data_IF_085770938324
#
_entry.id   IF_085770938324
#
_cell.length_a   1.000
_cell.length_b   1.000
_cell.length_c   1.000
_cell.angle_alpha   90.00
_cell.angle_beta   90.00
_cell.angle_gamma   90.00
#
_symmetry.space_group_name_H-M   'P 1'
#
loop_
_entity.id
_entity.type
_entity.pdbx_description
1 polymer ?
#
# COMPACT_ATOMS: atom_id res chain seq x y z
N UNK A 1 -14.93 40.85 52.15
CA UNK A 1 -14.89 40.04 52.60
C UNK A 1 -15.32 39.16 51.56
N UNK A 2 -16.95 39.50 50.78
CA UNK A 2 -17.02 38.29 49.11
C UNK A 2 -16.08 38.59 48.22
N UNK A 3 -16.20 39.49 48.01
CA UNK A 3 -15.59 40.22 46.43
C UNK A 3 -13.89 39.35 46.28
N UNK A 4 -12.87 39.41 47.93
CA UNK A 4 -11.70 39.15 47.55
C UNK A 4 -11.69 37.29 47.16
N UNK A 5 -12.83 36.52 47.69
CA UNK A 5 -12.40 34.92 47.16
C UNK A 5 -13.53 34.59 46.03
N UNK A 6 -14.07 35.47 45.07
CA UNK A 6 -14.40 34.89 43.98
C UNK A 6 -13.55 35.34 43.49
N UNK A 7 -12.32 35.97 43.14
CA UNK A 7 -11.33 36.44 42.14
C UNK A 7 -10.14 35.57 42.61
N UNK A 8 -10.31 34.74 43.81
CA UNK A 8 -9.40 33.59 44.22
C UNK A 8 -9.57 32.38 43.50
N UNK A 9 -10.75 32.20 43.58
CA UNK A 9 -11.63 30.85 42.53
C UNK A 9 -11.61 30.73 41.31
N UNK A 10 -11.88 32.70 40.79
CA UNK A 10 -11.63 32.80 39.18
C UNK A 10 -9.81 32.08 38.68
N UNK A 11 -9.28 32.88 39.46
CA UNK A 11 -7.76 32.79 39.13
C UNK A 11 -7.13 31.77 39.56
N UNK A 12 -7.59 30.64 40.28
CA UNK A 12 -7.33 29.03 40.28
C UNK A 12 -8.12 28.45 39.36
N UNK A 13 -8.96 28.69 39.16
CA UNK A 13 -10.08 27.95 37.57
C UNK A 13 -8.78 28.12 36.08
N UNK A 14 -8.75 29.30 36.06
CA UNK A 14 -7.97 29.47 34.81
C UNK A 14 -6.45 29.29 35.39
N UNK A 15 -6.12 29.28 36.13
CA UNK A 15 -4.66 28.90 36.33
C UNK A 15 -4.58 27.35 35.90
N UNK A 16 -5.80 26.29 36.55
CA UNK A 16 -5.73 24.81 36.64
C UNK A 16 -6.17 24.77 34.68
N UNK A 17 -7.24 25.94 34.34
CA UNK A 17 -7.08 25.63 32.77
C UNK A 17 -6.18 25.99 31.99
N UNK A 18 -4.91 26.59 31.99
CA UNK A 18 -3.67 26.78 31.48
C UNK A 18 -2.87 25.54 32.20
N UNK A 19 -3.05 24.97 33.47
CA UNK A 19 -2.07 23.53 33.40
C UNK A 19 -2.68 22.71 32.91
N UNK A 20 -3.84 22.62 32.61
CA UNK A 20 -4.65 21.24 31.81
C UNK A 20 -4.40 21.27 30.47
N UNK A 21 -4.31 23.09 29.60
CA UNK A 21 -3.86 22.95 28.59
C UNK A 21 -2.68 22.50 28.38
N UNK A 22 -1.55 23.54 29.11
CA UNK A 22 -0.10 22.92 29.16
C UNK A 22 0.26 21.47 28.75
N UNK A 23 -0.16 20.39 29.76
CA UNK A 23 -0.26 19.35 29.89
C UNK A 23 -0.63 18.33 28.46
N UNK A 24 -1.99 18.58 27.87
CA UNK A 24 -2.34 18.51 27.12
C UNK A 24 -1.89 18.42 25.53
N UNK A 25 -1.23 19.84 25.48
CA UNK A 25 -0.34 19.94 24.61
C UNK A 25 1.26 19.11 24.37
N UNK A 26 1.87 19.21 25.66
CA UNK A 26 3.04 18.18 25.79
C UNK A 26 2.88 16.84 25.55
N UNK A 27 1.73 16.45 26.03
CA UNK A 27 1.21 14.72 25.72
C UNK A 27 0.68 14.77 23.98
N UNK A 28 0.28 15.55 22.96
CA UNK A 28 0.11 15.78 21.60
C UNK A 28 1.23 15.75 21.33
N UNK A 29 2.36 16.56 21.75
CA UNK A 29 3.73 16.40 21.32
C UNK A 29 4.56 15.20 21.26
N UNK A 30 4.51 14.87 22.38
CA UNK A 30 5.35 13.59 22.89
C UNK A 30 4.84 12.30 21.88
N UNK A 31 3.22 12.10 21.80
CA UNK A 31 2.87 11.27 20.65
C UNK A 31 2.94 11.83 19.49
N UNK A 32 2.93 13.14 18.91
CA UNK A 32 3.35 13.41 17.73
C UNK A 32 5.07 13.11 17.52
N UNK A 33 5.65 13.60 18.26
CA UNK A 33 7.43 12.05 18.59
C UNK A 33 7.57 11.03 18.21
N UNK A 34 6.55 10.11 18.65
CA UNK A 34 6.14 9.06 18.53
C UNK A 34 6.11 8.22 17.36
N UNK A 35 4.79 8.93 16.77
CA UNK A 35 4.77 8.56 15.55
C UNK A 35 5.57 8.97 14.43
N UNK A 36 6.08 9.83 14.61
CA UNK A 36 6.98 10.65 13.77
C UNK A 36 8.61 9.44 13.64
N UNK A 37 8.74 8.68 14.95
CA UNK A 37 10.04 7.61 14.93
C UNK A 37 9.34 6.35 13.92
N UNK A 38 7.94 5.80 14.34
CA UNK A 38 7.07 5.08 13.72
C UNK A 38 7.27 5.20 12.08
N UNK A 39 7.01 6.17 11.78
CA UNK A 39 6.73 6.69 10.43
C UNK A 39 8.17 6.80 9.41
N UNK A 40 9.42 7.19 10.47
CA UNK A 40 10.70 6.89 9.95
C UNK A 40 11.40 5.23 9.83
N UNK A 41 10.60 4.88 10.37
CA UNK A 41 10.79 2.94 10.94
C UNK A 41 9.98 2.52 9.52
N UNK A 42 9.08 2.94 9.49
CA UNK A 42 7.81 2.14 8.38
C UNK A 42 8.61 2.73 7.10
N UNK A 43 8.74 3.87 6.80
CA UNK A 43 9.56 4.32 5.30
C UNK A 43 10.66 3.74 5.13
N UNK A 44 11.51 2.78 6.21
CA UNK A 44 12.80 1.82 5.48
C UNK A 44 12.35 0.65 5.41
N UNK A 45 10.90 0.35 5.10
CA UNK A 45 10.14 -1.07 5.56
C UNK A 45 9.77 -1.39 3.37
N UNK A 46 9.68 0.26 3.12
CA UNK A 46 9.30 0.03 1.28
C UNK A 46 10.81 -0.11 0.70
N UNK A 47 10.67 -0.25 -0.60
CA UNK A 47 11.72 -0.86 -1.40
C UNK A 47 12.88 0.77 -1.67
N UNK A 48 14.14 -0.07 -1.34
CA UNK A 48 15.15 0.90 -1.09
C UNK A 48 15.67 0.64 -2.38
N UNK A 49 15.78 -0.40 -3.37
CA UNK A 49 16.59 -0.52 -4.12
C UNK A 49 15.13 -1.04 -5.78
N UNK A 50 15.69 -0.78 -6.87
CA UNK A 50 14.73 -1.43 -7.56
C UNK A 50 15.96 -2.45 -8.56
N UNK A 51 15.26 -3.54 -8.33
CA UNK A 51 16.39 -4.61 -9.47
C UNK A 51 16.33 -4.91 -10.73
N UNK A 52 17.67 -4.16 -11.33
CA UNK A 52 17.41 -4.12 -12.72
C UNK A 52 16.96 -5.15 -13.82
N UNK A 53 16.30 -5.03 -14.42
CA UNK A 53 15.74 -6.10 -15.62
C UNK A 53 15.66 -5.38 -17.26
N UNK A 54 15.68 -6.66 -17.93
CA UNK A 54 16.42 -6.28 -19.15
C UNK A 54 14.58 -5.81 -20.26
N UNK A 55 13.65 -6.65 -19.71
CA UNK A 55 12.47 -6.39 -20.44
C UNK A 55 11.00 -5.98 -19.61
N UNK A 56 11.61 -4.94 -18.41
CA UNK A 56 10.74 -4.84 -17.94
C UNK A 56 11.05 -3.46 -17.03
N UNK A 57 10.69 -2.05 -17.43
CA UNK A 57 11.02 -0.76 -16.37
C UNK A 57 9.64 -0.84 -15.27
N UNK A 58 9.83 -0.09 -14.21
CA UNK A 58 8.62 -0.34 -12.76
C UNK A 58 9.29 1.00 -12.42
N UNK A 59 8.47 1.13 -11.44
CA UNK A 59 7.87 2.18 -10.32
C UNK A 59 6.80 1.99 -9.52
N UNK A 60 7.35 2.48 -8.59
CA UNK A 60 5.91 2.51 -7.54
C UNK A 60 6.17 3.68 -6.17
N UNK A 61 5.05 4.06 -6.24
CA UNK A 61 5.14 4.90 -4.80
C UNK A 61 3.88 4.07 -3.59
N UNK A 62 3.57 4.74 -2.37
CA UNK A 62 3.22 4.83 -1.26
C UNK A 62 3.25 5.35 -0.75
N UNK A 63 2.02 6.73 -0.87
CA UNK A 63 1.63 8.17 -0.09
C UNK A 63 0.87 7.61 1.33
N UNK A 64 1.28 8.24 2.68
CA UNK A 64 0.15 7.46 4.04
C UNK A 64 -0.57 8.47 3.91
N UNK A 65 -2.34 8.56 4.20
CA UNK A 65 -2.92 9.44 4.94
C UNK A 65 -2.49 9.83 6.24
N UNK A 66 -1.65 9.52 6.84
CA UNK A 66 -1.33 9.63 8.41
C UNK A 66 -0.12 9.28 8.52
N UNK A 67 0.55 9.31 9.63
CA UNK A 67 1.88 9.40 10.06
C UNK A 67 1.90 8.19 9.75
N UNK A 68 1.47 6.19 9.42
CA UNK A 68 1.63 5.44 9.52
C UNK A 68 0.41 4.83 9.04
N UNK A 69 0.96 3.87 7.83
CA UNK A 69 -0.48 3.20 6.71
C UNK A 69 -0.46 2.01 6.89
N UNK A 70 -1.60 1.25 6.58
CA UNK A 70 -1.92 -0.29 6.22
C UNK A 70 -1.24 -0.58 5.32
N UNK A 71 -0.95 0.42 4.06
CA UNK A 71 -0.81 -0.04 2.44
C UNK A 71 0.72 -0.43 3.05
N UNK A 72 0.99 -1.46 1.36
CA UNK A 72 2.76 -1.41 1.30
C UNK A 72 2.94 -2.10 0.05
N UNK A 73 3.85 -1.61 -0.64
CA UNK A 73 3.98 -2.24 -1.31
C UNK A 73 6.12 -2.79 -1.79
N UNK A 74 6.13 -3.68 -2.32
CA UNK A 74 8.18 -4.04 -2.66
C UNK A 74 8.21 -4.87 -3.86
N UNK A 75 9.28 -4.44 -3.55
CA UNK A 75 10.07 -4.94 -5.31
C UNK A 75 11.24 -5.80 -4.70
N UNK A 76 10.82 -6.90 -4.71
CA UNK A 76 11.45 -8.82 -4.19
C UNK A 76 12.53 -8.86 -5.64
N UNK A 77 13.73 -9.22 -4.97
CA UNK A 77 14.30 -9.23 -5.94
C UNK A 77 14.58 -11.14 -5.42
N UNK A 78 14.30 -12.21 -6.74
CA UNK A 78 13.87 -13.27 -6.40
C UNK A 78 14.83 -14.26 -7.17
N UNK A 79 15.97 -13.65 -7.46
CA UNK A 79 17.07 -13.99 -8.32
C UNK A 79 16.78 -14.40 -9.74
N UNK A 80 17.89 -14.86 -10.44
CA UNK A 80 18.06 -15.30 -11.90
C UNK A 80 17.10 -14.24 -12.60
N UNK A 81 17.08 -13.15 -12.73
CA UNK A 81 16.47 -12.33 -13.79
C UNK A 81 14.71 -12.50 -13.16
N UNK A 82 14.47 -12.99 -12.09
CA UNK A 82 12.64 -12.28 -11.53
C UNK A 82 12.67 -11.64 -10.84
N UNK A 83 11.73 -11.30 -10.72
CA UNK A 83 10.90 -9.94 -9.89
C UNK A 83 9.82 -10.30 -9.20
N UNK A 84 9.21 -10.33 -8.12
CA UNK A 84 8.13 -10.32 -6.80
C UNK A 84 7.78 -8.63 -7.01
N UNK A 85 6.79 -8.42 -7.68
CA UNK A 85 6.02 -7.16 -7.33
C UNK A 85 5.04 -7.33 -6.30
N UNK A 86 4.53 -6.28 -5.31
CA UNK A 86 3.62 -6.86 -4.64
C UNK A 86 3.16 -5.62 -3.98
N UNK A 87 1.80 -5.62 -3.73
CA UNK A 87 1.06 -4.66 -3.58
C UNK A 87 0.05 -5.05 -2.22
N UNK A 88 -0.32 -4.55 -1.18
CA UNK A 88 -1.14 -4.89 -0.33
C UNK A 88 -1.72 -4.09 0.30
N UNK A 89 -2.83 -4.70 1.15
CA UNK A 89 -3.14 -3.37 2.29
C UNK A 89 -3.71 -4.04 3.46
N UNK A 90 -3.50 -3.58 4.81
CA UNK A 90 -3.80 -4.31 6.05
C UNK A 90 -5.36 -3.64 6.76
N UNK A 91 -6.42 -4.58 6.71
CA UNK A 91 -7.97 -3.96 6.76
C UNK A 91 -7.38 -3.41 8.43
N UNK A 92 -7.90 -1.87 8.64
CA UNK A 92 -7.77 -1.13 9.57
C UNK A 92 -6.99 -0.26 9.39
N UNK A 93 -6.95 0.56 10.57
CA UNK A 93 -5.93 2.07 10.05
C UNK A 93 -5.19 2.39 11.16
N UNK A 94 -4.17 3.29 11.45
CA UNK A 94 -3.08 4.02 11.74
C UNK A 94 -2.75 3.18 12.36
N UNK A 95 -1.60 2.31 13.77
CA UNK A 95 -0.65 2.13 14.64
C UNK A 95 -0.75 0.36 14.59
N UNK A 96 -2.06 0.12 14.58
CA UNK A 96 -2.20 -1.07 14.59
C UNK A 96 -2.14 -2.02 13.04
N UNK A 97 -2.72 -1.57 11.71
CA UNK A 97 -2.22 -1.65 10.42
C UNK A 97 -1.01 -1.79 10.44
N UNK A 98 -0.13 -0.69 10.74
CA UNK A 98 1.18 -0.08 10.39
C UNK A 98 2.25 -1.18 10.89
N UNK A 99 1.66 -1.87 12.26
CA UNK A 99 2.36 -3.18 13.07
C UNK A 99 2.25 -4.21 12.32
N UNK A 100 1.25 -4.45 11.28
CA UNK A 100 0.82 -5.88 10.85
C UNK A 100 1.43 -5.88 9.65
N UNK A 101 1.69 -4.73 9.06
CA UNK A 101 2.21 -4.35 7.63
C UNK A 101 3.52 -4.52 7.91
N UNK A 102 3.96 -4.20 8.68
CA UNK A 102 5.48 -4.58 9.03
C UNK A 102 5.81 -5.94 9.33
N UNK A 103 4.64 -6.82 9.70
CA UNK A 103 5.03 -8.30 10.17
C UNK A 103 4.66 -9.02 8.65
N UNK A 104 3.85 -8.18 8.07
CA UNK A 104 3.92 -8.97 6.57
C UNK A 104 5.26 -8.67 5.60
N UNK A 105 5.30 -7.71 5.44
CA UNK A 105 6.73 -7.38 5.03
C UNK A 105 7.74 -8.65 5.35
N UNK A 106 8.09 -8.54 6.67
CA UNK A 106 9.05 -9.47 7.12
C UNK A 106 9.00 -10.73 6.85
N UNK A 107 7.77 -11.19 7.00
CA UNK A 107 7.65 -12.74 6.52
C UNK A 107 7.57 -12.83 4.70
N UNK A 108 7.08 -11.77 4.36
CA UNK A 108 7.36 -11.77 2.73
C UNK A 108 8.71 -11.68 2.39
N UNK A 109 9.53 -11.15 2.61
CA UNK A 109 11.45 -10.99 2.64
C UNK A 109 12.06 -12.01 3.42
N UNK A 110 11.23 -12.30 4.30
CA UNK A 110 12.42 -13.56 4.64
C UNK A 110 12.14 -15.13 4.24
N UNK A 111 10.86 -15.29 3.80
CA UNK A 111 10.79 -16.36 2.81
C UNK A 111 10.69 -16.39 1.44
N UNK A 112 11.12 -15.29 0.69
CA UNK A 112 11.19 -15.10 -0.73
C UNK A 112 12.15 -16.09 -0.98
N UNK A 113 13.37 -16.60 -0.77
CA UNK A 113 14.09 -17.22 -1.51
C UNK A 113 13.20 -18.97 -1.39
N UNK A 114 12.19 -19.31 -0.92
CA UNK A 114 11.35 -20.51 -1.75
C UNK A 114 10.27 -20.10 -2.45
N UNK A 115 9.79 -18.71 -2.81
CA UNK A 115 8.99 -17.95 -3.78
C UNK A 115 9.41 -19.36 -5.06
N UNK A 116 10.90 -18.83 -5.58
CA UNK A 116 11.28 -19.44 -7.10
C UNK A 116 10.48 -21.11 -7.08
N UNK A 117 10.16 -21.31 -6.50
CA UNK A 117 10.25 -22.84 -6.61
C UNK A 117 8.66 -23.47 -6.49
N UNK A 118 7.59 -22.32 -5.37
CA UNK A 118 6.25 -22.77 -4.98
C UNK A 118 6.06 -21.80 -4.35
N UNK A 119 5.55 -20.94 -5.41
CA UNK A 119 4.60 -19.52 -4.94
C UNK A 119 3.77 -19.67 -4.27
N UNK A 120 2.54 -20.96 -3.81
CA UNK A 120 1.64 -21.58 -3.98
C UNK A 120 2.49 -21.64 -2.09
N UNK A 121 3.23 -22.28 -2.05
CA UNK A 121 3.96 -22.61 -0.65
C UNK A 121 4.33 -22.05 0.28
N UNK A 122 5.39 -20.77 -0.61
CA UNK A 122 5.63 -19.11 0.07
C UNK A 122 4.12 -18.48 0.78
N UNK A 123 3.03 -18.32 -0.24
CA UNK A 123 1.74 -17.54 0.08
C UNK A 123 1.23 -18.48 1.79
N UNK A 124 1.06 -19.58 1.81
CA UNK A 124 0.79 -20.29 2.34
C UNK A 124 1.31 -20.58 4.15
N UNK A 125 2.70 -20.36 4.08
CA UNK A 125 3.53 -20.05 4.81
C UNK A 125 3.45 -18.54 5.27
N UNK A 126 3.32 -17.56 4.38
CA UNK A 126 3.24 -16.68 4.77
C UNK A 126 1.69 -15.85 5.28
N UNK A 127 0.76 -16.55 4.74
CA UNK A 127 -0.99 -16.59 5.43
C UNK A 127 -0.82 -17.18 6.84
N UNK A 128 -0.03 -18.46 7.33
CA UNK A 128 0.03 -18.94 8.37
C UNK A 128 0.54 -18.45 9.59
N UNK A 129 1.79 -17.48 9.02
CA UNK A 129 2.49 -16.75 9.95
C UNK A 129 2.03 -15.35 10.29
N UNK A 130 1.30 -14.72 9.41
CA UNK A 130 0.16 -13.94 9.68
C UNK A 130 -0.88 -13.84 10.52
N UNK A 131 -1.50 -14.76 10.10
CA UNK A 131 -2.90 -15.44 10.90
C UNK A 131 -2.63 -15.74 12.48
N UNK A 132 -0.89 -16.24 12.80
CA UNK A 132 -0.51 -16.26 14.11
C UNK A 132 -0.11 -15.13 14.93
N UNK A 133 0.13 -14.25 14.05
CA UNK A 133 0.54 -12.50 14.41
C UNK A 133 -0.27 -12.00 14.62
N UNK A 134 -1.63 -12.31 14.17
CA UNK A 134 -2.74 -11.11 14.01
C UNK A 134 -3.91 -11.63 14.89
N UNK A 135 -4.88 -10.19 15.26
CA UNK A 135 -6.33 -10.74 16.24
C UNK A 135 -7.30 -11.36 15.04
N UNK A 136 -8.20 -12.30 15.29
CA UNK A 136 -9.50 -12.94 14.27
C UNK A 136 -9.62 -12.21 13.80
N UNK A 137 -9.98 -10.74 13.65
CA UNK A 137 -10.43 -9.90 12.66
C UNK A 137 -9.62 -9.27 11.94
N UNK A 138 -8.34 -9.62 12.55
CA UNK A 138 -7.69 -8.49 10.99
C UNK A 138 -7.12 -9.47 9.73
N UNK A 139 -7.00 -9.06 8.45
CA UNK A 139 -6.50 -9.45 7.16
C UNK A 139 -5.98 -8.81 6.59
N UNK A 140 -5.14 -9.13 5.52
CA UNK A 140 -4.71 -8.53 4.22
C UNK A 140 -5.56 -8.67 2.93
N UNK A 141 -5.19 -7.74 2.20
CA UNK A 141 -5.61 -7.58 1.00
C UNK A 141 -4.01 -7.83 0.08
N UNK A 142 -3.69 -8.63 -1.02
CA UNK A 142 -2.60 -8.71 -1.31
C UNK A 142 -2.82 -9.21 -2.83
N UNK A 143 -1.82 -8.34 -3.67
CA UNK A 143 -1.57 -8.51 -4.90
C UNK A 143 0.39 -9.52 -4.81
N UNK A 144 0.55 -10.86 -5.42
CA UNK A 144 1.25 -11.09 -5.33
C UNK A 144 1.57 -10.98 -6.99
N UNK A 145 2.45 -11.00 -7.89
CA UNK A 145 3.15 -11.42 -8.76
C UNK A 145 4.64 -11.66 -9.45
N UNK A 146 5.35 -12.42 -9.54
CA UNK A 146 6.54 -13.18 -9.60
C UNK A 146 6.62 -12.62 -11.23
N UNK A 147 7.31 -11.69 -12.02
CA UNK A 147 7.67 -11.84 -13.04
C UNK A 147 8.98 -12.22 -13.61
N UNK A 148 9.38 -13.02 -14.46
CA UNK A 148 10.42 -13.86 -15.19
C UNK A 148 10.58 -13.11 -16.11
N UNK A 149 11.63 -12.35 -16.35
CA UNK A 149 12.31 -11.32 -17.38
C UNK A 149 12.68 -11.83 -18.62
N UNK A 150 13.30 -13.55 -18.19
CA UNK A 150 13.74 -13.98 -19.54
C UNK A 150 12.60 -14.27 -20.31
N UNK A 151 11.39 -14.71 -19.94
CA UNK A 151 10.27 -15.51 -20.36
C UNK A 151 9.13 -14.41 -20.88
N UNK A 152 9.41 -13.24 -19.97
CA UNK A 152 8.37 -12.03 -20.49
C UNK A 152 7.26 -12.59 -19.76
N UNK A 153 6.98 -13.47 -18.18
CA UNK A 153 6.06 -14.22 -18.04
C UNK A 153 5.41 -13.96 -16.45
N UNK A 154 4.55 -13.48 -16.16
CA UNK A 154 3.72 -12.62 -15.00
C UNK A 154 3.21 -14.30 -14.68
N UNK A 155 3.63 -14.50 -13.27
CA UNK A 155 2.78 -15.56 -12.20
C UNK A 155 2.62 -14.59 -10.97
N UNK A 156 1.15 -14.62 -11.37
CA UNK A 156 0.47 -14.00 -10.06
C UNK A 156 -0.74 -15.04 -9.21
N UNK A 157 -0.95 -13.89 -8.12
CA UNK A 157 -1.91 -14.70 -6.79
C UNK A 157 -2.64 -13.13 -6.45
N UNK A 158 -3.77 -13.22 -6.44
CA UNK A 158 -4.35 -12.34 -5.62
C UNK A 158 -5.45 -12.60 -4.36
N UNK A 159 -5.39 -12.41 -3.16
CA UNK A 159 -5.84 -12.32 -2.25
C UNK A 159 -7.04 -11.54 -1.42
N UNK A 160 -8.25 -11.13 -2.29
CA UNK A 160 -8.84 -10.21 -2.52
C UNK A 160 -8.46 -8.84 -2.43
N UNK A 161 -7.65 -8.90 -3.37
CA UNK A 161 -6.88 -7.47 -3.46
C UNK A 161 -7.70 -6.75 -4.63
N UNK A 162 -7.64 -5.71 -5.31
CA UNK A 162 -8.34 -4.66 -6.12
C UNK A 162 -7.48 -5.51 -7.18
N UNK A 163 -8.58 -5.57 -8.82
CA UNK A 163 -8.06 -6.47 -9.74
C UNK A 163 -7.11 -5.48 -10.36
N UNK A 164 -5.46 -5.80 -10.70
CA UNK A 164 -4.73 -5.56 -11.37
C UNK A 164 -5.02 -5.45 -12.92
N UNK A 165 -4.75 -3.82 -13.43
CA UNK A 165 -4.90 -3.37 -14.72
C UNK A 165 -3.91 -4.00 -15.69
N UNK A 166 -4.05 -5.11 -16.53
CA UNK A 166 -3.26 -5.30 -17.54
C UNK A 166 -3.74 -4.63 -19.01
N UNK A 167 -2.91 -3.26 -19.58
CA UNK A 167 -2.99 -2.41 -20.76
C UNK A 167 -2.31 -3.10 -22.04
N UNK A 168 -2.84 -3.65 -22.94
CA UNK A 168 -2.26 -4.78 -24.03
C UNK A 168 -1.79 -3.59 -24.47
N UNK A 169 -0.74 -3.69 -25.50
CA UNK A 169 -0.22 -2.53 -26.49
C UNK A 169 -1.17 -2.58 -27.27
N UNK A 170 -2.00 -2.67 -27.72
CA UNK A 170 -3.46 -2.57 -28.68
C UNK A 170 -4.44 -1.74 -28.02
N UNK A 171 -4.41 -1.58 -26.76
CA UNK A 171 -5.63 -0.87 -25.98
C UNK A 171 -6.10 -1.57 -25.81
N UNK A 172 -6.21 -2.66 -25.40
CA UNK A 172 -7.32 -3.73 -24.49
C UNK A 172 -6.90 -3.96 -23.26
N UNK A 173 -7.84 -3.82 -22.16
CA UNK A 173 -7.67 -3.97 -21.10
C UNK A 173 -8.18 -5.44 -20.45
N UNK A 174 -6.94 -5.68 -19.85
CA UNK A 174 -7.37 -7.07 -19.07
C UNK A 174 -7.21 -6.76 -17.21
N UNK A 175 -7.96 -7.57 -16.85
CA UNK A 175 -8.28 -6.95 -15.09
C UNK A 175 -7.96 -8.19 -14.65
N UNK A 176 -6.50 -8.48 -14.06
CA UNK A 176 -6.15 -10.15 -13.01
C UNK A 176 -6.48 -9.54 -11.85
N UNK A 177 -8.13 -10.54 -11.98
CA UNK A 177 -9.00 -10.16 -10.86
C UNK A 177 -8.21 -11.52 -9.64
N UNK A 178 -9.43 -11.04 -8.29
CA UNK A 178 -9.07 -12.30 -7.55
C UNK A 178 -8.75 -13.65 -7.24
N UNK A 179 -7.53 -14.33 -6.86
CA UNK A 179 -7.47 -15.84 -7.18
C UNK A 179 -7.82 -16.46 -6.25
N UNK A 180 -7.61 -15.91 -5.22
CA UNK A 180 -8.37 -16.70 -3.54
C UNK A 180 -8.18 -15.62 -2.60
N UNK A 181 -9.17 -16.04 -1.48
CA UNK A 181 -9.27 -15.11 0.09
C UNK A 181 -8.00 -13.89 0.27
N UNK A 182 -8.80 -12.93 1.00
CA UNK A 182 -7.76 -12.73 1.83
C UNK A 182 -6.78 -13.33 2.45
N UNK A 183 -5.63 -12.49 3.07
CA UNK A 183 -4.56 -13.23 3.88
C UNK A 183 -4.96 -13.47 5.49
N UNK A 184 -4.62 -14.31 6.36
CA UNK A 184 -4.72 -14.10 8.04
C UNK A 184 -6.14 -13.55 8.25
N UNK A 185 -7.06 -14.38 7.60
CA UNK A 185 -8.14 -14.26 7.94
C UNK A 185 -8.86 -15.94 8.43
N UNK A 186 -7.90 -16.76 7.73
CA UNK A 186 -8.34 -18.58 7.77
C UNK A 186 -7.06 -19.10 8.01
N UNK A 187 -6.99 -19.85 8.92
CA UNK A 187 -5.69 -20.92 9.58
C UNK A 187 -5.84 -21.93 8.05
N UNK A 188 -6.93 -22.44 7.44
CA UNK A 188 -6.73 -23.05 6.40
C UNK A 188 -6.86 -22.14 5.32
N UNK A 189 -5.55 -21.98 4.52
CA UNK A 189 -5.74 -21.06 3.32
C UNK A 189 -4.93 -21.23 1.78
N UNK A 190 -5.98 -21.55 0.72
CA UNK A 190 -5.05 -22.08 -0.47
C UNK A 190 -5.71 -20.95 -1.06
N UNK A 191 -4.48 -21.06 -2.27
CA UNK A 191 -4.67 -20.38 -3.48
C UNK A 191 -3.97 -20.87 -4.68
N UNK A 192 -5.00 -20.45 -5.72
CA UNK A 192 -4.03 -20.37 -6.92
C UNK A 192 -3.38 -20.01 -7.91
N UNK A 193 -2.21 -20.13 -8.67
CA UNK A 193 -1.43 -19.00 -9.33
C UNK A 193 -2.38 -19.29 -10.84
N UNK A 194 -2.17 -17.86 -11.27
CA UNK A 194 -2.59 -17.33 -12.65
C UNK A 194 -1.20 -17.08 -13.81
N UNK A 195 -1.49 -17.00 -14.81
CA UNK A 195 0.02 -17.21 -15.59
C UNK A 195 -0.21 -16.01 -16.75
N UNK A 196 0.18 -14.71 -16.84
CA UNK A 196 -0.04 -14.08 -18.15
C UNK A 196 1.44 -13.79 -18.65
N UNK A 197 1.45 -13.65 -20.18
CA UNK A 197 2.66 -13.13 -20.99
C UNK A 197 2.69 -11.65 -21.12
N UNK A 198 3.65 -11.01 -20.84
CA UNK A 198 3.53 -9.51 -21.21
C UNK A 198 4.27 -9.57 -22.39
N UNK A 199 3.80 -8.71 -23.25
CA UNK A 199 4.43 -8.41 -24.57
C UNK A 199 4.89 -7.11 -24.68
N UNK A 200 6.10 -6.33 -25.69
CA UNK A 200 6.86 -5.00 -25.60
C UNK A 200 5.48 -4.24 -25.95
N UNK A 201 5.17 -3.14 -24.87
CA UNK A 201 4.34 -1.90 -24.82
C UNK A 201 3.22 -2.44 -24.08
N UNK A 202 3.00 -3.80 -23.40
CA UNK A 202 1.96 -3.88 -22.62
C UNK A 202 2.63 -3.03 -20.88
N UNK A 203 0.91 -3.08 -20.25
CA UNK A 203 1.61 -2.09 -18.71
C UNK A 203 0.91 -2.75 -17.89
N UNK A 204 1.18 -2.92 -16.90
CA UNK A 204 0.57 -3.64 -16.04
C UNK A 204 0.64 -2.51 -14.55
N UNK A 205 -0.68 -2.17 -13.99
CA UNK A 205 -0.84 -1.00 -13.02
C UNK A 205 -1.46 -2.04 -11.81
N UNK A 206 -0.89 -1.98 -10.85
CA UNK A 206 -0.98 -2.36 -9.43
C UNK A 206 -1.74 -1.05 -8.35
N UNK A 207 -2.80 -1.01 -7.76
CA UNK A 207 -3.18 -0.15 -7.13
C UNK A 207 -4.07 -0.55 -5.40
N UNK A 208 -3.84 0.72 -4.56
CA UNK A 208 -5.14 0.21 -3.33
C UNK A 208 -5.75 1.03 -3.84
N UNK A 209 -7.30 1.05 -3.24
CA UNK A 209 -8.69 1.20 -3.04
C UNK A 209 -8.05 3.05 -2.92
N UNK A 210 -7.15 3.46 -1.97
CA UNK A 210 -7.14 5.01 -2.01
C UNK A 210 -6.92 5.84 -3.31
N UNK A 211 -6.46 5.00 -4.20
CA UNK A 211 -6.75 6.04 -5.65
C UNK A 211 -8.25 6.12 -5.76
N UNK A 212 -9.14 4.76 -6.39
CA UNK A 212 -10.81 4.78 -6.34
C UNK A 212 -11.18 5.32 -5.84
N UNK A 213 -11.14 5.31 -4.35
CA UNK A 213 -12.22 6.18 -3.23
C UNK A 213 -11.63 7.18 -3.16
N UNK A 214 -10.77 7.99 -3.32
CA UNK A 214 -10.53 9.37 -3.59
C UNK A 214 -11.57 10.34 -3.84
N UNK A 215 -12.08 11.03 -3.00
CA UNK A 215 -13.42 11.62 -3.25
C UNK A 215 -13.27 13.62 -3.90
N UNK A 216 -13.87 13.77 -4.97
CA UNK A 216 -14.27 14.98 -5.10
C UNK A 216 -15.01 16.22 -4.06
N UNK A 217 -15.52 17.40 -4.05
CA UNK A 217 -16.25 17.86 -3.46
C UNK A 217 -17.47 17.71 -3.65
N UNK A 218 -17.73 17.45 -5.06
CA UNK A 218 -19.20 16.33 -5.09
C UNK A 218 -19.62 15.41 -4.68
N UNK A 219 -18.74 14.62 -4.38
CA UNK A 219 -18.58 13.38 -3.06
C UNK A 219 -18.61 12.24 -4.29
N UNK A 220 -17.80 12.63 -5.81
CA UNK A 220 -17.72 11.55 -6.64
C UNK A 220 -16.28 10.96 -6.48
N UNK A 221 -16.14 9.32 -6.34
CA UNK A 221 -14.59 8.73 -6.51
C UNK A 221 -14.36 9.10 -7.81
N UNK A 222 -12.53 9.00 -7.29
CA UNK A 222 -11.72 8.83 -8.82
C UNK A 222 -12.21 7.91 -9.85
N UNK A 223 -12.23 6.74 -9.15
CA UNK A 223 -12.47 5.37 -9.74
C UNK A 223 -11.89 4.88 -10.59
N UNK A 224 -11.67 3.81 -10.84
CA UNK A 224 -11.18 2.75 -12.04
C UNK A 224 -10.87 3.18 -13.63
N UNK A 225 -12.22 4.28 -13.82
CA UNK A 225 -12.84 4.52 -14.95
C UNK A 225 -10.80 5.74 -15.34
N UNK A 226 -10.81 6.54 -14.28
CA UNK A 226 -10.07 7.88 -14.46
C UNK A 226 -8.66 7.45 -14.46
N UNK A 227 -8.09 6.06 -13.47
CA UNK A 227 -7.11 5.95 -13.61
C UNK A 227 -7.04 4.77 -14.60
N UNK A 228 -7.65 4.72 -15.34
CA UNK A 228 -7.39 3.94 -16.99
C UNK A 228 -7.02 4.82 -17.77
N UNK A 229 -7.52 6.05 -17.88
CA UNK A 229 -7.32 6.95 -18.95
C UNK A 229 -6.38 7.60 -18.58
N UNK A 230 -5.26 7.88 -16.89
CA UNK A 230 -4.21 8.29 -16.93
C UNK A 230 -3.37 7.54 -17.28
N UNK A 231 -3.65 6.36 -16.64
CA UNK A 231 -2.36 5.45 -17.52
C UNK A 231 -2.21 5.51 -18.76
N UNK A 232 -3.32 5.52 -19.47
CA UNK A 232 -3.43 6.03 -20.97
C UNK A 232 -2.80 6.97 -21.95
N UNK A 233 -2.88 7.95 -20.58
CA UNK A 233 -2.32 9.47 -21.52
C UNK A 233 -0.77 9.38 -20.95
N UNK A 234 -0.38 8.62 -20.14
CA UNK A 234 0.86 8.69 -20.17
C UNK A 234 2.19 7.57 -20.22
N UNK A 235 1.42 6.71 -20.88
CA UNK A 235 2.03 5.67 -21.26
C UNK A 235 3.43 5.72 -21.92
N UNK A 236 3.83 6.71 -22.32
CA UNK A 236 4.86 7.55 -23.24
C UNK A 236 6.10 7.92 -22.21
N UNK A 237 5.73 7.96 -21.31
CA UNK A 237 7.01 8.43 -20.25
C UNK A 237 7.20 7.55 -19.83
N UNK A 238 8.85 8.34 -18.97
CA UNK A 238 9.09 6.89 -18.26
C UNK A 238 8.44 6.49 -17.15
N UNK A 239 8.17 5.16 -16.29
CA UNK A 239 7.70 4.96 -15.64
C UNK A 239 7.64 5.43 -14.17
N UNK A 240 8.62 6.22 -13.44
CA UNK A 240 8.61 7.25 -12.66
C UNK A 240 7.91 8.16 -12.71
N UNK A 241 7.90 9.38 -14.32
CA UNK A 241 7.26 10.29 -14.32
C UNK A 241 5.62 9.91 -14.41
N UNK A 242 5.67 8.44 -14.88
CA UNK A 242 4.35 8.42 -15.19
C UNK A 242 3.36 7.60 -14.00
N UNK A 243 4.03 7.52 -13.17
CA UNK A 243 3.69 7.10 -11.91
C UNK A 243 3.13 8.25 -11.08
N UNK A 244 4.31 9.17 -10.94
CA UNK A 244 3.94 10.67 -10.19
C UNK A 244 2.95 11.61 -11.04
N UNK A 245 2.91 11.60 -12.60
CA UNK A 245 1.48 12.05 -13.31
C UNK A 245 -0.02 11.61 -12.38
N UNK A 246 -0.01 9.84 -12.75
CA UNK A 246 -1.21 9.48 -12.09
C UNK A 246 -1.40 9.71 -10.77
N UNK A 247 -0.37 9.92 -9.63
CA UNK A 247 -0.71 10.27 -8.35
C UNK A 247 -0.92 12.02 -8.57
N UNK A 248 -0.95 12.78 -8.90
CA UNK A 248 -1.22 14.47 -9.45
C UNK A 248 -2.41 14.21 -9.86
N UNK A 249 -2.80 13.50 -10.80
CA UNK A 249 -4.59 13.65 -11.22
C UNK A 249 -5.45 13.31 -10.33
N UNK A 250 -5.30 12.18 -9.14
CA UNK A 250 -5.81 11.74 -8.08
C UNK A 250 -5.77 13.33 -6.75
N UNK A 251 -4.72 13.38 -6.61
CA UNK A 251 -4.42 14.92 -5.92
C UNK A 251 -5.47 16.12 -6.41
N UNK A 252 -5.07 16.42 -7.50
CA UNK A 252 -5.77 16.88 -8.46
C UNK A 252 -7.18 17.43 -8.38
N UNK A 253 -7.87 15.82 -8.27
CA UNK A 253 -9.31 15.47 -8.25
C UNK A 253 -9.74 15.59 -6.73
N UNK A 254 -8.86 15.54 -5.91
CA UNK A 254 -9.48 15.43 -4.75
C UNK A 254 -8.31 16.05 -4.02
N UNK A 255 -8.79 17.28 -3.60
CA UNK A 255 -7.21 18.34 -3.40
C UNK A 255 -7.57 18.68 -1.58
N UNK A 256 -8.33 17.73 -1.00
CA UNK A 256 -8.92 17.64 0.07
C UNK A 256 -7.29 17.22 1.11
N UNK A 257 -7.38 16.73 2.31
CA UNK A 257 -6.94 15.88 3.45
C UNK A 257 -7.26 14.58 2.69
N UNK A 258 -6.12 13.16 2.66
CA UNK A 258 -6.19 11.71 1.95
C UNK A 258 -7.33 11.45 2.90
N UNK A 259 -8.09 10.34 2.59
CA UNK A 259 -8.80 9.47 3.62
C UNK A 259 -8.22 8.40 3.78
N UNK A 260 -7.29 7.84 2.55
CA UNK A 260 -6.97 6.51 2.61
C UNK A 260 -5.51 6.63 1.99
N UNK A 261 -4.72 5.35 2.44
CA UNK A 261 -3.00 5.70 1.77
C UNK A 261 -3.49 5.14 0.33
N UNK A 262 -2.59 5.98 -0.42
CA UNK A 262 -2.04 6.09 -1.94
C UNK A 262 -1.06 4.97 -2.43
N UNK A 263 -1.12 3.70 -2.74
CA UNK A 263 -0.27 3.20 -3.40
C UNK A 263 -0.37 2.72 -4.78
N UNK A 264 0.63 2.95 -5.23
CA UNK A 264 0.90 2.83 -7.20
C UNK A 264 1.80 1.70 -7.76
N UNK A 265 1.86 0.87 -8.33
CA UNK A 265 3.24 0.41 -9.04
C UNK A 265 2.67 0.91 -10.22
N UNK A 266 3.54 0.93 -11.69
CA UNK A 266 3.05 0.73 -12.70
C UNK A 266 4.47 -0.28 -13.16
N UNK A 267 4.41 -0.94 -13.90
CA UNK A 267 5.31 -1.48 -14.46
C UNK A 267 5.05 -1.86 -16.45
N UNK A 268 6.11 -1.50 -17.32
CA UNK A 268 6.08 -1.24 -18.51
C UNK A 268 6.80 -2.65 -19.35
N UNK A 269 6.42 -3.49 -20.12
CA UNK A 269 7.70 -4.40 -20.81
C UNK A 269 7.74 -3.59 -21.79
N UNK A 270 8.98 -3.88 -22.33
CA UNK A 270 9.77 -3.59 -23.42
C UNK A 270 10.27 -4.14 -24.62
#
# INVERSE_FOLDING_TARGET
SFMLVSYDEESRAVEAQRRAAAAKLESERRIAHEMEIARQVQLKLFPQTLPPLSTLDYSGICIQARQVGGDYYDFLDLGRDRLGLVVGDIAGKGIAAALLMANLQANLRSQCAIAFDHPERFLQLVNRLFYENSTDSAYATLFFGEYDDRMRRLRYVSCGHLSALLLRHDGTLERLDSTCTVLGLFKEWDCKIVERSLTSGDALALYTDGITESFNDAGEEFGEHRLLESLRRYLNQSTPALVAAMVDDVRTFSPHEQSDDITLIVAKCR
#
